data_IF_071395499332
#
_entry.id   IF_071395499332
#
_cell.length_a   1.000
_cell.length_b   1.000
_cell.length_c   1.000
_cell.angle_alpha   90.00
_cell.angle_beta   90.00
_cell.angle_gamma   90.00
#
_symmetry.space_group_name_H-M   'P 1'
#
loop_
_entity.id
_entity.type
_entity.pdbx_description
1 polymer ?
#
# COMPACT_ATOMS: atom_id res chain seq x y z
N UNK A 1 8.00 -3.17 -12.55
CA UNK A 1 6.97 -3.97 -11.41
C UNK A 1 5.65 -3.11 -11.84
N UNK A 2 4.63 -3.43 -11.96
CA UNK A 2 3.26 -2.31 -12.04
C UNK A 2 2.85 -2.56 -10.76
N UNK A 3 3.28 -1.03 -9.79
CA UNK A 3 1.87 -1.30 -8.66
C UNK A 3 0.36 -1.65 -8.94
N UNK A 4 -0.30 -1.74 -8.06
CA UNK A 4 -1.85 -1.36 -8.01
C UNK A 4 -2.51 -1.36 -6.59
N UNK A 5 -3.30 -0.56 -6.72
CA UNK A 5 -4.08 0.21 -5.31
C UNK A 5 -5.39 -0.13 -5.61
N UNK A 6 -5.85 -0.26 -4.30
CA UNK A 6 -7.61 -0.31 -4.25
C UNK A 6 -8.12 0.29 -2.99
N UNK A 7 -8.84 0.93 -3.43
CA UNK A 7 -9.94 1.57 -2.07
C UNK A 7 -10.92 1.34 -1.74
N UNK A 8 -11.80 1.51 -1.00
CA UNK A 8 -13.54 0.69 -0.59
C UNK A 8 -13.78 -0.93 -0.32
N UNK A 9 -12.64 -1.98 -0.34
CA UNK A 9 -12.87 -3.14 0.13
C UNK A 9 -13.23 -2.73 1.54
N UNK A 10 -12.41 -2.30 2.45
CA UNK A 10 -12.82 -1.55 3.74
C UNK A 10 -13.79 -1.69 4.07
N UNK A 11 -15.03 -0.81 3.49
CA UNK A 11 -16.27 -0.83 3.39
C UNK A 11 -16.65 -1.99 3.82
N UNK A 12 -16.69 -2.99 2.74
CA UNK A 12 -17.91 -4.11 2.59
C UNK A 12 -17.47 -5.01 3.51
N UNK A 13 -15.70 -5.54 3.80
CA UNK A 13 -15.61 -6.13 5.04
C UNK A 13 -14.25 -5.54 5.59
N UNK A 14 -15.33 -4.75 6.93
CA UNK A 14 -14.84 -3.85 7.91
C UNK A 14 -14.33 -4.69 8.78
N UNK A 15 -12.80 -4.68 9.39
CA UNK A 15 -12.28 -5.24 10.56
C UNK A 15 -11.27 -6.45 9.95
N UNK A 16 -11.00 -7.38 11.03
CA UNK A 16 -9.75 -8.76 10.95
C UNK A 16 -10.47 -9.74 10.56
N UNK A 17 -11.73 -9.54 11.77
CA UNK A 17 -12.53 -10.91 11.47
C UNK A 17 -13.36 -11.04 10.54
N UNK A 18 -13.00 -12.38 9.97
CA UNK A 18 -14.14 -12.92 9.27
C UNK A 18 -15.63 -12.20 9.30
N UNK A 19 -16.36 -11.52 8.88
CA UNK A 19 -17.99 -11.16 9.47
C UNK A 19 -18.79 -11.55 7.78
N UNK A 20 -20.10 -11.24 7.76
CA UNK A 20 -21.05 -10.83 6.66
C UNK A 20 -20.77 -9.96 6.50
N UNK A 21 -20.66 -10.16 5.15
CA UNK A 21 -20.12 -8.46 4.14
C UNK A 21 -21.28 -7.80 4.30
N UNK A 22 -20.79 -5.99 4.00
CA UNK A 22 -21.42 -5.30 4.45
C UNK A 22 -22.48 -5.09 3.03
N UNK A 23 -22.87 -5.98 2.57
CA UNK A 23 -24.02 -5.68 1.06
C UNK A 23 -24.80 -4.27 0.69
N UNK A 24 -25.26 -3.61 1.69
CA UNK A 24 -26.41 -2.59 1.41
C UNK A 24 -25.78 -2.01 2.57
N UNK A 25 -25.71 -0.83 2.36
CA UNK A 25 -26.08 -0.12 0.99
C UNK A 25 -25.26 0.01 0.29
N UNK A 26 -25.04 -0.50 -1.47
CA UNK A 26 -23.86 -0.63 -2.01
C UNK A 26 -22.68 0.37 -1.84
N UNK A 27 -21.73 -0.65 -1.74
CA UNK A 27 -20.02 0.07 -1.46
C UNK A 27 -19.53 -0.37 -2.89
N UNK A 28 -18.59 0.91 -3.14
CA UNK A 28 -17.73 1.28 -4.10
C UNK A 28 -16.39 1.24 -3.99
N UNK A 29 -16.05 -0.28 -4.76
CA UNK A 29 -13.60 -0.63 -5.03
C UNK A 29 -13.81 -0.01 -5.75
N UNK A 30 -12.70 1.10 -5.98
CA UNK A 30 -11.72 1.56 -6.92
C UNK A 30 -10.64 1.02 -7.04
N UNK A 31 -10.26 0.97 -7.68
CA UNK A 31 -8.61 -0.04 -8.52
C UNK A 31 -8.14 1.32 -9.81
N UNK A 32 -6.64 1.00 -9.36
CA UNK A 32 -5.83 1.73 -10.00
C UNK A 32 -4.87 1.27 -9.85
N UNK A 33 -4.05 0.80 -11.32
CA UNK A 33 -2.45 0.32 -11.76
C UNK A 33 -1.80 1.61 -12.04
N UNK A 34 -0.36 2.01 -11.40
CA UNK A 34 0.36 3.03 -11.56
C UNK A 34 1.33 2.74 -12.34
N UNK A 35 1.93 4.18 -13.17
CA UNK A 35 3.60 3.58 -14.10
C UNK A 35 4.46 2.51 -13.35
N UNK A 36 5.46 1.78 -14.02
CA UNK A 36 6.26 0.79 -13.70
C UNK A 36 7.08 1.73 -12.49
N UNK A 37 7.85 0.44 -11.63
CA UNK A 37 8.48 1.59 -10.50
C UNK A 37 9.52 0.63 -11.24
N UNK A 38 10.80 1.73 -10.89
CA UNK A 38 12.04 1.30 -11.38
C UNK A 38 13.00 0.33 -10.26
N UNK A 39 13.32 -0.62 -10.22
CA UNK A 39 13.73 -1.70 -10.23
C UNK A 39 15.26 -1.95 -10.25
N UNK A 40 15.81 -1.55 -11.27
CA UNK A 40 16.46 -2.13 -12.33
C UNK A 40 17.59 -2.22 -11.90
N UNK A 41 18.26 -1.45 -10.79
CA UNK A 41 19.60 -1.10 -10.04
C UNK A 41 19.35 -2.38 -8.99
N UNK A 42 18.32 -2.91 -8.66
CA UNK A 42 18.62 -3.75 -7.48
C UNK A 42 18.11 -5.32 -8.24
N UNK A 43 18.24 -5.58 -9.67
CA UNK A 43 18.40 -7.05 -10.15
C UNK A 43 19.67 -7.84 -9.99
N UNK A 44 19.59 -8.80 -9.90
CA UNK A 44 20.98 -10.07 -9.31
C UNK A 44 21.20 -9.81 -7.98
N UNK A 45 20.64 -9.07 -6.97
CA UNK A 45 20.73 -8.87 -5.48
C UNK A 45 19.36 -9.30 -4.54
N UNK A 46 19.25 -10.28 -5.14
CA UNK A 46 17.59 -11.00 -4.79
C UNK A 46 18.06 -11.32 -3.26
N UNK A 47 19.40 -12.28 -2.96
CA UNK A 47 19.56 -12.55 -1.67
C UNK A 47 19.87 -11.51 -0.54
N UNK A 48 20.40 -10.48 -1.52
CA UNK A 48 20.65 -9.09 -0.18
C UNK A 48 19.98 -9.04 0.09
N UNK A 49 19.45 -8.76 1.60
CA UNK A 49 17.91 -8.15 2.15
C UNK A 49 17.89 -6.38 2.40
N UNK A 50 19.36 -6.52 2.37
CA UNK A 50 19.26 -4.45 1.78
C UNK A 50 17.97 -4.16 0.75
N UNK A 51 18.44 -4.90 -0.47
CA UNK A 51 18.07 -4.78 -1.31
C UNK A 51 16.50 -4.88 -1.79
N UNK A 52 16.11 -5.97 -0.90
CA UNK A 52 14.90 -6.53 -1.13
C UNK A 52 14.12 -5.34 -0.21
N UNK A 53 14.25 -4.61 0.91
CA UNK A 53 13.78 -3.95 1.24
C UNK A 53 13.62 -2.36 0.86
N UNK A 54 14.87 -1.85 0.09
CA UNK A 54 14.60 -0.57 -0.67
C UNK A 54 13.78 -1.20 -1.84
N UNK A 55 13.51 -2.27 -2.30
CA UNK A 55 12.55 -2.43 -3.61
C UNK A 55 11.39 -2.31 -2.60
N UNK A 56 10.50 -3.14 -1.89
CA UNK A 56 9.40 -3.19 -1.18
C UNK A 56 8.91 -1.21 -0.45
N UNK A 57 10.40 -0.58 -0.32
CA UNK A 57 9.99 0.80 0.29
C UNK A 57 9.36 1.77 -0.77
N UNK A 58 10.43 1.33 -2.39
CA UNK A 58 9.55 2.01 -3.74
C UNK A 58 8.59 1.89 -4.14
N UNK A 59 8.08 0.55 -4.19
CA UNK A 59 6.98 0.07 -4.42
C UNK A 59 5.96 0.42 -3.39
N UNK A 60 6.03 0.50 -1.94
CA UNK A 60 5.02 1.02 -0.94
C UNK A 60 5.13 2.11 -1.30
N UNK A 61 5.86 3.49 -1.63
CA UNK A 61 5.83 4.55 -1.78
C UNK A 61 4.42 4.89 -3.08
N UNK A 62 5.30 4.12 -4.19
CA UNK A 62 4.24 4.00 -5.46
C UNK A 62 2.69 3.75 -5.09
N UNK A 63 2.30 2.76 -4.68
CA UNK A 63 0.79 2.14 -3.96
C UNK A 63 0.78 3.78 -3.11
N UNK A 64 1.79 4.11 -1.95
CA UNK A 64 1.06 5.39 -1.20
C UNK A 64 -0.04 6.15 -2.10
N UNK A 65 0.80 6.51 -3.11
CA UNK A 65 0.54 7.67 -4.37
C UNK A 65 -1.03 7.39 -5.07
N UNK A 66 -0.83 6.26 -5.23
CA UNK A 66 -2.06 5.57 -5.54
C UNK A 66 -2.98 5.74 -4.90
N UNK A 67 -3.22 5.28 -3.63
CA UNK A 67 -4.30 5.13 -2.67
C UNK A 67 -4.29 6.89 -2.08
N UNK A 68 -3.26 7.94 -2.24
CA UNK A 68 -3.88 8.98 -1.88
C UNK A 68 -4.91 9.81 -2.82
N UNK A 69 -4.59 9.28 -4.05
CA UNK A 69 -5.08 9.31 -5.82
C UNK A 69 -6.61 9.18 -5.26
N UNK A 70 -7.13 7.90 -4.91
CA UNK A 70 -8.10 6.92 -4.47
C UNK A 70 -8.65 7.75 -3.95
N UNK A 71 -8.50 7.91 -2.43
CA UNK A 71 -9.40 8.51 -1.71
C UNK A 71 -9.42 9.86 -1.79
N UNK A 72 -8.61 10.69 -2.65
CA UNK A 72 -8.52 12.10 -2.15
C UNK A 72 -8.11 12.99 -0.77
N UNK A 73 -7.36 12.11 -0.29
CA UNK A 73 -6.71 12.87 0.90
C UNK A 73 -4.84 12.51 0.46
N UNK A 74 -4.07 13.34 1.79
CA UNK A 74 -2.76 13.11 1.60
C UNK A 74 -2.13 12.35 3.07
N UNK A 75 -1.63 11.57 2.47
CA UNK A 75 -0.86 10.19 3.41
C UNK A 75 0.13 10.83 4.50
N UNK A 76 -0.42 10.70 5.85
CA UNK A 76 0.52 10.85 6.85
C UNK A 76 1.74 11.16 6.48
N UNK A 77 2.58 11.89 7.48
CA UNK A 77 4.18 11.97 6.63
C UNK A 77 4.67 10.58 7.62
N UNK A 78 4.34 10.29 8.69
CA UNK A 78 4.56 8.57 9.19
C UNK A 78 3.76 7.38 9.28
N UNK A 79 4.99 6.20 8.63
CA UNK A 79 3.86 5.27 8.77
C UNK A 79 3.52 4.27 9.65
N UNK A 80 2.64 3.52 9.99
CA UNK A 80 2.22 2.48 10.51
C UNK A 80 3.05 1.50 10.95
N UNK A 81 3.75 1.46 12.16
CA UNK A 81 4.59 0.30 12.31
C UNK A 81 3.57 -1.16 12.86
N UNK A 82 2.97 -1.92 12.39
CA UNK A 82 2.17 -2.93 13.58
C UNK A 82 3.05 -3.41 14.19
N UNK A 83 4.04 -4.03 14.43
CA UNK A 83 5.13 -4.42 15.23
C UNK A 83 4.83 -3.71 16.95
N UNK A 84 5.50 -2.12 16.18
CA UNK A 84 5.91 -1.40 17.36
C UNK A 84 4.93 -0.76 17.80
N UNK A 85 2.90 -0.63 17.07
CA UNK A 85 2.20 -0.13 17.41
C UNK A 85 2.13 1.31 17.17
N UNK A 86 3.23 1.92 16.74
CA UNK A 86 2.99 3.49 16.83
C UNK A 86 3.25 4.03 15.22
N UNK A 87 3.13 4.97 15.09
CA UNK A 87 3.77 5.93 13.93
C UNK A 87 5.41 6.09 13.86
N UNK A 88 5.92 5.73 12.54
CA UNK A 88 7.57 6.36 13.18
C UNK A 88 7.79 6.94 11.75
N UNK A 89 8.61 7.20 11.19
CA UNK A 89 9.11 7.98 10.17
C UNK A 89 9.33 7.41 9.16
N UNK A 90 8.98 7.61 8.01
CA UNK A 90 8.80 7.13 6.46
C UNK A 90 10.66 6.93 6.38
N UNK A 91 11.40 5.87 6.37
CA UNK A 91 12.66 5.45 5.82
C UNK A 91 12.73 5.61 4.27
N UNK A 92 13.97 7.11 4.46
CA UNK A 92 13.80 7.81 2.99
C UNK A 92 15.03 7.27 2.48
#
# INVERSE_FOLDING_TARGET
MIPVAQWGTHEVMPGRRLTFPRLRPRRTVRVVSGPPVDLSDLYGRAEDPEAMRIATDRIMAAVTVLVERLRGEVAPADVWDHKLKQRVPRAR
#
